data_IF_891406547669
#
_entry.id   IF_891406547669
#
_cell.length_a   1.000
_cell.length_b   1.000
_cell.length_c   1.000
_cell.angle_alpha   90.00
_cell.angle_beta   90.00
_cell.angle_gamma   90.00
#
_symmetry.space_group_name_H-M   'P 1'
#
loop_
_entity.id
_entity.type
_entity.pdbx_description
1 polymer ?
#
# COMPACT_ATOMS: atom_id res chain seq x y z
N UNK A 1 -14.56 -16.63 29.28
CA UNK A 1 -15.52 -16.22 28.09
C UNK A 1 -15.42 -15.32 27.81
N UNK A 2 -15.35 -15.11 26.93
CA UNK A 2 -15.22 -13.64 25.90
C UNK A 2 -15.20 -12.40 26.63
N UNK A 3 -14.41 -11.44 26.32
CA UNK A 3 -14.14 -10.03 25.92
C UNK A 3 -13.69 -9.11 24.95
N UNK A 4 -13.39 -10.01 23.84
CA UNK A 4 -12.30 -9.82 22.74
C UNK A 4 -12.76 -9.34 21.66
N UNK A 5 -14.46 -10.17 21.39
CA UNK A 5 -15.22 -9.62 20.55
C UNK A 5 -15.41 -8.58 20.08
N UNK A 6 -15.48 -6.93 20.49
CA UNK A 6 -16.10 -6.34 20.52
C UNK A 6 -15.20 -4.86 20.00
N UNK A 7 -13.92 -5.08 19.74
CA UNK A 7 -13.01 -3.94 19.11
C UNK A 7 -13.04 -3.86 17.59
N UNK A 8 -13.66 -4.59 17.16
CA UNK A 8 -13.24 -5.30 15.84
C UNK A 8 -14.10 -4.38 14.37
N UNK A 9 -15.63 -3.87 15.25
CA UNK A 9 -16.73 -3.16 14.62
C UNK A 9 -16.82 -1.29 14.50
N UNK A 10 -15.76 -0.96 14.66
CA UNK A 10 -15.09 0.45 14.46
C UNK A 10 -14.18 1.11 14.11
N UNK A 11 -13.21 0.72 13.42
CA UNK A 11 -11.53 0.69 12.99
C UNK A 11 -12.06 1.25 11.83
N UNK A 12 -12.43 2.65 11.68
CA UNK A 12 -12.26 3.36 10.04
C UNK A 12 -10.65 3.30 9.67
N UNK A 13 -10.95 2.52 8.70
CA UNK A 13 -9.35 2.52 7.73
C UNK A 13 -9.22 4.12 7.42
N UNK A 14 -7.50 4.00 7.72
CA UNK A 14 -7.38 5.42 7.44
C UNK A 14 -6.57 5.63 6.12
N UNK A 15 -6.98 6.78 4.98
CA UNK A 15 -5.82 7.06 3.55
C UNK A 15 -4.64 8.30 3.98
N UNK A 16 -3.02 7.52 4.13
CA UNK A 16 -2.45 8.17 4.43
C UNK A 16 -1.51 7.99 3.15
N UNK A 17 -1.25 9.37 3.13
CA UNK A 17 0.19 9.46 1.73
C UNK A 17 1.18 10.77 2.27
N UNK A 18 2.12 9.87 2.02
CA UNK A 18 3.58 11.46 1.61
C UNK A 18 3.75 12.19 0.95
N UNK A 19 3.15 13.12 0.98
CA UNK A 19 2.65 14.05 0.03
C UNK A 19 3.61 14.62 -0.04
N UNK A 20 4.77 15.46 -0.90
CA UNK A 20 5.25 16.60 -1.40
C UNK A 20 5.14 17.45 -2.85
N UNK A 21 5.14 18.77 -2.77
CA UNK A 21 5.30 18.99 -4.34
C UNK A 21 6.41 18.98 -5.00
N UNK A 22 7.09 18.34 -4.76
CA UNK A 22 8.35 17.66 -6.07
C UNK A 22 8.92 16.52 -6.12
N UNK A 23 9.28 16.16 -7.57
CA UNK A 23 9.64 14.72 -7.92
C UNK A 23 11.08 14.53 -7.23
N UNK A 24 11.21 13.40 -6.91
CA UNK A 24 12.64 12.98 -6.49
C UNK A 24 12.86 13.23 -5.01
N UNK A 25 11.67 13.73 -4.22
CA UNK A 25 11.98 13.83 -2.52
C UNK A 25 11.84 12.88 -1.92
N UNK A 26 11.68 11.54 -2.48
CA UNK A 26 11.64 10.28 -2.07
C UNK A 26 10.43 9.66 -1.21
N UNK A 27 9.26 10.24 -1.72
CA UNK A 27 8.16 9.75 -1.15
C UNK A 27 7.82 8.24 -1.52
N UNK A 28 8.16 7.73 -2.58
CA UNK A 28 7.82 6.18 -3.20
C UNK A 28 8.71 5.77 -1.89
N UNK A 29 9.88 5.94 -1.73
CA UNK A 29 10.80 5.40 -0.62
C UNK A 29 10.62 5.24 0.82
N UNK A 30 9.79 6.47 1.06
CA UNK A 30 9.61 6.56 2.51
C UNK A 30 8.10 5.46 2.49
N UNK A 31 7.08 5.55 1.68
CA UNK A 31 6.41 4.82 1.52
C UNK A 31 6.38 3.34 1.63
N UNK A 32 7.21 2.97 0.87
CA UNK A 32 7.98 1.56 0.92
C UNK A 32 8.45 1.09 1.90
N UNK A 33 9.34 1.90 3.17
CA UNK A 33 9.97 1.66 4.23
C UNK A 33 8.85 1.79 5.27
N UNK A 34 7.65 2.83 5.35
CA UNK A 34 6.63 2.55 6.36
C UNK A 34 6.18 1.52 6.35
N UNK A 35 5.60 1.40 5.22
CA UNK A 35 4.61 0.23 4.88
C UNK A 35 5.34 -1.19 5.05
N UNK A 36 6.30 -1.55 5.05
CA UNK A 36 7.10 -2.87 5.06
C UNK A 36 7.76 -2.85 6.68
N UNK A 37 8.04 -1.27 6.94
CA UNK A 37 7.66 -1.82 8.72
C UNK A 37 6.35 -1.89 9.54
N UNK A 38 5.59 -1.24 9.38
CA UNK A 38 4.40 -1.63 10.22
C UNK A 38 3.53 -2.92 9.95
N UNK A 39 3.96 -3.79 8.56
CA UNK A 39 3.09 -4.59 8.06
C UNK A 39 3.99 -5.79 8.44
N UNK A 40 5.43 -6.09 7.98
CA UNK A 40 5.67 -7.08 8.85
C UNK A 40 6.69 -7.52 9.77
N UNK A 41 6.44 -6.04 10.63
CA UNK A 41 7.17 -5.96 11.77
C UNK A 41 6.24 -5.93 12.98
N UNK A 42 5.30 -5.24 12.92
CA UNK A 42 3.82 -3.90 13.47
C UNK A 42 2.96 -5.18 13.50
N UNK A 43 2.76 -5.81 12.33
CA UNK A 43 1.80 -6.76 12.10
C UNK A 43 -0.18 -5.77 11.54
N UNK A 44 0.61 -4.63 10.89
CA UNK A 44 -0.42 -3.63 10.55
C UNK A 44 -0.87 -4.25 8.95
N UNK A 45 -2.52 -4.68 9.11
CA UNK A 45 -3.46 -4.66 8.02
C UNK A 45 -2.87 -3.67 7.15
N UNK A 46 -2.56 -3.62 6.09
CA UNK A 46 -2.48 -2.12 5.06
C UNK A 46 -2.35 -2.80 3.86
N UNK A 47 -2.90 -2.10 2.71
CA UNK A 47 -2.44 -2.06 1.43
C UNK A 47 -1.62 -0.61 0.68
N UNK A 48 -1.14 -0.95 -0.50
CA UNK A 48 -0.78 0.49 -0.81
C UNK A 48 -1.63 0.48 -2.46
N UNK A 49 -2.07 2.19 -3.19
CA UNK A 49 -2.28 2.42 -4.12
C UNK A 49 -1.09 3.28 -4.63
N UNK A 50 -0.54 3.06 -5.97
CA UNK A 50 0.04 3.29 -6.72
C UNK A 50 -0.49 4.42 -7.43
N UNK A 51 -0.37 5.58 -7.28
CA UNK A 51 -1.35 6.87 -8.31
C UNK A 51 0.19 7.65 -9.42
N UNK A 52 1.39 7.46 -9.06
CA UNK A 52 2.64 8.06 -9.50
C UNK A 52 2.61 7.44 -11.21
N UNK A 53 1.26 8.06 -12.00
CA UNK A 53 1.88 7.94 -13.16
C UNK A 53 2.98 8.36 -14.11
N UNK A 54 3.09 8.62 -15.06
CA UNK A 54 3.53 7.12 -15.37
C UNK A 54 4.84 6.23 -15.06
N UNK A 55 5.07 6.60 -13.42
CA UNK A 55 6.38 6.03 -13.14
C UNK A 55 5.94 4.88 -12.45
N UNK A 56 5.05 4.36 -11.50
CA UNK A 56 4.31 3.53 -10.58
C UNK A 56 5.52 2.74 -9.75
N UNK A 57 6.38 3.66 -9.69
CA UNK A 57 7.63 3.07 -9.46
C UNK A 57 7.61 1.58 -8.04
N UNK A 58 6.36 2.15 -7.21
CA UNK A 58 6.56 0.97 -6.29
C UNK A 58 5.41 0.22 -6.92
N UNK A 59 4.66 -0.10 -7.65
CA UNK A 59 4.06 -1.23 -8.31
C UNK A 59 5.06 -2.14 -8.98
N UNK A 60 5.92 -1.05 -10.03
CA UNK A 60 7.21 -1.79 -11.07
C UNK A 60 8.23 -2.38 -9.81
N UNK A 61 8.46 -1.67 -8.25
CA UNK A 61 9.40 -2.75 -7.63
C UNK A 61 8.63 -3.84 -7.39
N UNK A 62 7.74 -4.06 -6.78
CA UNK A 62 6.99 -5.16 -6.69
C UNK A 62 6.85 -6.48 -7.68
N UNK A 63 6.69 -5.82 -9.37
CA UNK A 63 6.55 -7.20 -9.97
C UNK A 63 8.05 -7.34 -10.25
N UNK A 64 9.12 -6.66 -10.46
CA UNK A 64 10.27 -6.85 -10.48
C UNK A 64 10.77 -8.15 -8.88
N UNK A 65 10.38 -8.24 -7.82
CA UNK A 65 10.78 -8.74 -6.78
C UNK A 65 10.26 -10.03 -6.72
N UNK A 66 8.82 -9.95 -7.49
CA UNK A 66 8.18 -11.34 -7.84
C UNK A 66 8.39 -12.03 -8.65
N UNK A 67 9.04 -11.48 -9.66
CA UNK A 67 9.55 -11.98 -11.01
C UNK A 67 10.79 -12.56 -10.42
N UNK A 68 11.89 -12.17 -9.83
CA UNK A 68 13.01 -12.64 -9.33
C UNK A 68 13.04 -14.10 -8.35
N UNK A 69 11.86 -13.62 -7.64
CA UNK A 69 11.58 -14.76 -6.61
C UNK A 69 10.77 -16.13 -7.51
N UNK A 70 10.21 -15.74 -8.51
CA UNK A 70 9.75 -17.01 -9.42
C UNK A 70 10.81 -17.74 -10.45
N UNK A 71 11.88 -16.84 -10.71
CA UNK A 71 13.29 -17.14 -11.42
C UNK A 71 14.31 -17.82 -10.60
N UNK A 72 14.04 -18.18 -9.08
CA UNK A 72 14.99 -18.33 -8.42
C UNK A 72 14.65 -19.13 -7.01
N UNK A 73 15.09 -21.00 -7.63
CA UNK A 73 14.56 -21.84 -6.51
C UNK A 73 14.64 -21.40 -5.33
N UNK A 74 15.96 -20.77 -4.80
CA UNK A 74 16.27 -20.27 -3.30
C UNK A 74 15.36 -19.02 -2.46
N UNK A 75 15.28 -17.88 -3.67
CA UNK A 75 14.05 -17.41 -3.10
C UNK A 75 12.51 -17.61 -3.14
N UNK A 76 12.38 -18.55 -3.95
CA UNK A 76 10.78 -19.29 -3.56
C UNK A 76 10.61 -19.69 -2.61
N UNK A 77 11.27 -20.98 -2.23
CA UNK A 77 11.40 -21.30 -1.03
C UNK A 77 11.54 -20.34 0.27
N UNK A 78 12.41 -19.22 0.06
CA UNK A 78 12.21 -18.30 1.53
C UNK A 78 11.19 -17.57 1.25
N UNK A 79 10.27 -17.20 0.41
CA UNK A 79 9.20 -16.59 -0.08
C UNK A 79 7.86 -17.39 0.59
N UNK A 80 8.02 -18.86 0.43
CA UNK A 80 7.32 -19.78 1.05
C UNK A 80 7.00 -20.10 2.12
N UNK A 81 8.09 -20.52 2.76
CA UNK A 81 8.44 -20.42 4.11
C UNK A 81 8.16 -19.25 4.86
N UNK A 82 7.99 -17.91 4.75
CA UNK A 82 7.51 -16.20 5.11
C UNK A 82 6.61 -16.70 5.05
N UNK A 83 5.81 -16.85 3.84
CA UNK A 83 4.27 -16.68 3.73
C UNK A 83 3.32 -16.98 4.25
N UNK A 84 4.14 -18.55 4.82
CA UNK A 84 2.86 -19.50 5.78
C UNK A 84 3.44 -19.10 7.15
N UNK A 85 3.88 -18.00 7.48
CA UNK A 85 3.83 -17.52 8.81
C UNK A 85 3.01 -16.53 8.87
N UNK A 86 1.51 -16.55 9.93
CA UNK A 86 0.35 -15.64 9.94
C UNK A 86 1.05 -14.33 10.02
N UNK A 87 0.49 -13.20 9.03
CA UNK A 87 0.30 -11.93 8.84
C UNK A 87 2.40 -11.73 8.48
N UNK A 88 2.44 -12.94 7.49
CA UNK A 88 4.15 -12.12 6.85
C UNK A 88 3.39 -12.45 5.43
N UNK A 89 2.30 -12.45 4.70
CA UNK A 89 1.98 -12.61 3.41
C UNK A 89 2.17 -10.99 2.62
N UNK A 90 2.79 -11.27 1.83
CA UNK A 90 2.75 -9.31 1.01
C UNK A 90 1.75 -8.61 1.03
N UNK A 91 1.97 -7.98 1.84
CA UNK A 91 0.81 -6.29 1.50
C UNK A 91 0.97 -6.64 -0.23
N UNK A 92 -0.96 -5.77 -0.23
CA UNK A 92 -1.06 -5.38 -1.93
C UNK A 92 -1.03 -4.42 -2.28
N UNK A 93 -0.14 -4.49 -3.38
CA UNK A 93 -0.24 -3.12 -4.31
C UNK A 93 -1.02 -3.16 -5.96
N UNK A 94 -2.16 -1.90 -5.90
CA UNK A 94 -2.50 -1.57 -7.04
C UNK A 94 -1.83 -0.82 -7.42
N UNK A 95 -2.20 -0.25 -8.49
CA UNK A 95 -1.91 0.74 -9.55
C UNK A 95 -3.13 1.29 -10.31
N UNK A 96 -2.99 2.47 -10.13
CA UNK A 96 -4.52 3.26 -10.81
C UNK A 96 -4.28 5.50 -11.24
N UNK A 97 -5.16 5.44 -11.84
CA UNK A 97 -4.50 6.93 -12.30
C UNK A 97 -5.44 7.40 -11.02
N UNK A 98 -4.66 8.96 -10.44
CA UNK A 98 -4.78 9.55 -9.16
C UNK A 98 -6.56 9.59 -8.78
N UNK A 99 -6.99 10.03 -10.13
CA UNK A 99 -8.64 10.49 -10.35
C UNK A 99 -9.34 9.29 -9.92
N UNK A 100 -9.05 8.09 -10.02
CA UNK A 100 -9.39 6.95 -9.63
C UNK A 100 -9.16 6.26 -8.31
N UNK A 101 -8.12 6.74 -7.69
CA UNK A 101 -7.17 6.18 -6.22
C UNK A 101 -9.01 6.16 -4.85
N UNK A 102 -9.90 7.14 -5.33
CA UNK A 102 -10.77 7.00 -4.23
C UNK A 102 -11.69 5.99 -4.43
N UNK A 103 -11.79 5.22 -6.13
CA UNK A 103 -12.73 4.31 -6.12
C UNK A 103 -12.05 2.82 -5.62
N UNK A 104 -10.42 2.78 -6.26
CA UNK A 104 -9.80 1.53 -5.94
C UNK A 104 -9.42 1.76 -4.44
N UNK A 105 -9.44 2.28 -3.65
CA UNK A 105 -9.40 2.66 -2.24
C UNK A 105 -10.80 2.11 -1.58
N UNK A 106 -11.94 2.28 -2.10
CA UNK A 106 -13.39 1.78 -2.01
C UNK A 106 -13.33 -0.13 -2.40
N UNK A 107 -12.64 -0.49 -3.57
CA UNK A 107 -12.82 -1.73 -3.59
C UNK A 107 -11.68 -2.19 -2.97
N UNK A 108 -10.73 -1.85 -2.33
CA UNK A 108 -9.40 -2.46 -1.76
C UNK A 108 -9.96 -2.46 -0.27
N UNK A 109 -11.10 -1.51 0.34
CA UNK A 109 -11.86 -1.56 1.18
C UNK A 109 -12.88 -2.54 1.96
N UNK A 110 -13.34 -3.21 0.35
CA UNK A 110 -13.96 -3.91 0.34
C UNK A 110 -13.72 -5.76 0.02
N UNK A 111 -12.45 -5.69 -0.75
CA UNK A 111 -11.49 -7.23 -0.38
C UNK A 111 -10.99 -7.38 0.84
N UNK A 112 -11.17 -6.63 1.68
CA UNK A 112 -10.29 -7.21 3.24
C UNK A 112 -10.51 -5.66 3.80
N UNK A 113 -10.11 -6.45 5.22
CA UNK A 113 -9.85 -5.64 6.67
C UNK A 113 -8.48 -4.63 6.76
N UNK A 114 -8.26 -3.57 6.18
CA UNK A 114 -7.29 -3.26 6.40
C UNK A 114 -7.60 -1.91 7.21
N UNK A 115 -5.91 -1.45 8.42
CA UNK A 115 -6.35 -0.72 8.83
C UNK A 115 -5.93 0.77 8.11
N UNK A 116 -4.96 1.01 7.24
CA UNK A 116 -4.00 1.74 6.52
C UNK A 116 -3.89 1.45 4.98
N UNK A 117 -4.40 2.38 4.26
CA UNK A 117 -4.40 2.71 3.21
C UNK A 117 -3.37 3.99 2.71
N UNK A 118 -1.98 3.35 1.85
CA UNK A 118 -1.19 4.11 1.44
C UNK A 118 -1.31 4.67 -0.05
N UNK A 119 -1.42 6.05 -0.05
CA UNK A 119 -1.36 6.40 -1.57
C UNK A 119 0.29 6.82 -1.98
N UNK A 120 0.84 6.24 -3.24
CA UNK A 120 2.19 7.13 -3.77
C UNK A 120 1.57 7.78 -4.58
N UNK A 121 1.47 9.14 -4.36
CA UNK A 121 0.83 10.25 -5.42
C UNK A 121 2.02 10.88 -6.08
N UNK A 122 1.45 11.43 -7.27
CA UNK A 122 2.54 12.27 -8.59
C UNK A 122 3.30 13.36 -7.68
N UNK A 123 4.49 13.72 -8.08
CA UNK A 123 4.70 14.71 -7.52
C UNK A 123 4.91 16.17 -8.04
N UNK A 124 3.69 16.32 -8.85
CA UNK A 124 3.19 17.27 -9.36
C UNK A 124 1.63 17.35 -8.98
N UNK A 125 1.30 18.54 -8.77
CA UNK A 125 -0.24 19.01 -8.43
C UNK A 125 -1.03 19.47 -10.02
N UNK A 126 -0.25 19.11 -11.02
CA UNK A 126 -1.33 19.44 -12.51
C UNK A 126 -1.73 18.47 -13.11
N UNK A 127 -2.16 17.35 -12.38
CA UNK A 127 -2.58 15.88 -12.26
C UNK A 127 -4.63 16.24 -12.21
N UNK A 128 -5.05 16.07 -13.19
CA UNK A 128 -6.78 16.65 -12.62
C UNK A 128 -6.91 15.45 -11.55
N UNK A 129 -7.81 15.55 -10.65
CA UNK A 129 -8.19 14.96 -9.42
C UNK A 129 -7.64 14.80 -8.67
N UNK A 130 -6.17 15.33 -8.45
CA UNK A 130 -5.01 14.69 -7.76
C UNK A 130 -5.06 16.00 -6.16
N UNK A 131 -6.19 17.49 -6.29
CA UNK A 131 -6.66 17.62 -5.09
C UNK A 131 -7.73 16.97 -4.39
N UNK A 132 -8.76 16.16 -4.89
CA UNK A 132 -9.78 15.41 -4.79
C UNK A 132 -9.26 14.14 -3.73
N UNK A 133 -8.36 13.53 -4.58
CA UNK A 133 -7.57 12.61 -3.30
C UNK A 133 -7.09 13.14 -2.21
N UNK A 134 -6.32 14.11 -2.33
CA UNK A 134 -5.49 15.60 -1.25
C UNK A 134 -6.58 14.96 -0.38
N UNK A 135 -7.72 16.31 -0.47
CA UNK A 135 -8.67 16.07 0.33
C UNK A 135 -9.54 14.85 1.02
N UNK A 136 -9.13 13.55 0.58
CA UNK A 136 -9.72 12.23 1.21
C UNK A 136 -8.71 12.14 2.06
N UNK A 137 -7.30 12.48 2.29
CA UNK A 137 -6.17 11.78 2.91
C UNK A 137 -6.00 12.51 4.29
N UNK A 138 -5.94 11.22 5.23
CA UNK A 138 -6.23 11.75 7.03
C UNK A 138 -4.60 11.93 7.09
N UNK A 139 -3.63 12.22 6.06
CA UNK A 139 -2.79 12.53 6.12
C UNK A 139 -1.37 11.28 6.40
#
# INVERSE_FOLDING_TARGET
MNNQQNDDMDRQTLNVAFATQKGGSGKTAITVLVAGYLHYRLGCPLAVIDCDFPQYSLYEMRERDSRAVLENEYLKRAAYEQMRQPGRAAYPVRKCRVEQAPDTARELAAEGCYDLLFFDLPGTVNSAGILRTIAQMDY
#
